data_IF_112998204248
#
_entry.id   IF_112998204248
#
_cell.length_a   1.000
_cell.length_b   1.000
_cell.length_c   1.000
_cell.angle_alpha   90.00
_cell.angle_beta   90.00
_cell.angle_gamma   90.00
#
_symmetry.space_group_name_H-M   'P 1'
#
loop_
_entity.id
_entity.type
_entity.pdbx_description
1 polymer ?
#
# COMPACT_ATOMS: atom_id res chain seq x y z
N UNK A 1 -36.53 -72.48 -28.78
CA UNK A 1 -35.63 -72.32 -27.63
C UNK A 1 -34.70 -70.57 -28.25
N UNK A 2 -35.04 -70.15 -28.03
CA UNK A 2 -35.21 -68.58 -27.67
C UNK A 2 -33.51 -67.95 -27.29
N UNK A 3 -32.79 -67.66 -28.46
CA UNK A 3 -31.52 -66.93 -27.85
C UNK A 3 -31.97 -65.26 -27.72
N UNK A 4 -31.79 -64.93 -26.47
CA UNK A 4 -31.60 -63.72 -26.40
C UNK A 4 -30.36 -62.87 -26.16
N UNK A 5 -30.44 -61.66 -27.13
CA UNK A 5 -28.92 -61.03 -27.25
C UNK A 5 -29.55 -59.76 -26.95
N UNK A 6 -28.90 -59.71 -25.48
CA UNK A 6 -29.23 -58.26 -24.64
C UNK A 6 -27.59 -57.41 -25.38
N UNK A 7 -28.60 -56.35 -25.49
CA UNK A 7 -27.72 -55.19 -26.59
C UNK A 7 -27.28 -54.45 -25.56
N UNK A 8 -25.93 -54.15 -25.06
CA UNK A 8 -25.63 -53.69 -23.87
C UNK A 8 -25.20 -52.22 -24.71
N UNK A 9 -25.91 -51.03 -24.52
CA UNK A 9 -25.71 -49.83 -24.94
C UNK A 9 -25.17 -49.12 -23.88
N UNK A 10 -23.23 -48.78 -24.57
CA UNK A 10 -22.57 -47.86 -23.54
C UNK A 10 -22.70 -46.40 -23.65
N UNK A 11 -23.76 -46.06 -23.10
CA UNK A 11 -23.94 -44.66 -23.23
C UNK A 11 -22.15 -43.55 -22.47
N UNK A 12 -21.42 -43.36 -23.49
CA UNK A 12 -20.40 -42.53 -23.28
C UNK A 12 -21.07 -40.96 -22.89
N UNK A 13 -21.14 -41.26 -21.26
CA UNK A 13 -21.07 -39.89 -20.87
C UNK A 13 -19.80 -38.94 -21.06
N UNK A 14 -19.52 -38.01 -22.02
CA UNK A 14 -18.44 -36.75 -21.84
C UNK A 14 -18.77 -35.46 -21.15
N UNK A 15 -18.56 -35.76 -19.94
CA UNK A 15 -17.86 -34.78 -18.97
C UNK A 15 -17.61 -33.80 -19.84
N UNK A 16 -18.34 -32.58 -20.35
CA UNK A 16 -17.44 -31.67 -20.82
C UNK A 16 -17.48 -30.58 -18.76
N UNK A 17 -16.02 -30.63 -18.70
CA UNK A 17 -15.66 -30.15 -17.78
C UNK A 17 -15.61 -28.12 -18.26
N UNK A 18 -16.88 -27.94 -18.23
CA UNK A 18 -17.07 -26.34 -18.53
C UNK A 18 -16.03 -25.69 -17.34
N UNK A 19 -14.85 -25.60 -17.55
CA UNK A 19 -13.85 -24.99 -16.11
C UNK A 19 -14.28 -23.53 -16.24
N UNK A 20 -15.20 -23.12 -15.72
CA UNK A 20 -15.47 -21.69 -15.52
C UNK A 20 -14.67 -20.87 -15.39
N UNK A 21 -13.38 -20.09 -16.00
CA UNK A 21 -12.61 -19.17 -15.15
C UNK A 21 -13.64 -18.20 -14.56
N UNK A 22 -13.57 -18.30 -13.21
CA UNK A 22 -14.02 -17.28 -12.64
C UNK A 22 -12.58 -16.29 -13.15
N UNK A 23 -12.81 -14.92 -13.77
CA UNK A 23 -12.12 -13.77 -13.75
C UNK A 23 -12.19 -13.26 -12.54
N UNK A 24 -11.15 -13.17 -11.33
CA UNK A 24 -11.30 -12.95 -9.82
C UNK A 24 -11.08 -11.39 -10.19
N UNK A 25 -11.72 -11.03 -9.57
CA UNK A 25 -11.29 -9.52 -9.93
C UNK A 25 -10.73 -9.00 -8.49
N UNK A 26 -9.45 -8.42 -9.14
CA UNK A 26 -8.35 -8.07 -8.40
C UNK A 26 -8.41 -6.51 -7.56
N UNK A 27 -8.21 -6.54 -6.41
CA UNK A 27 -7.84 -4.80 -5.40
C UNK A 27 -6.41 -4.15 -6.68
N UNK A 28 -7.06 -2.96 -7.03
CA UNK A 28 -6.09 -2.49 -7.32
C UNK A 28 -5.24 -1.62 -6.58
N UNK A 29 -5.19 -1.60 -5.37
CA UNK A 29 -4.73 -1.88 -3.99
C UNK A 29 -4.03 -2.63 -3.23
N UNK A 30 -2.57 -2.03 -3.06
CA UNK A 30 -1.79 -3.05 -2.11
C UNK A 30 -2.64 -3.87 -0.98
N UNK A 31 -2.87 -5.05 -0.96
CA UNK A 31 -3.04 -6.03 0.21
C UNK A 31 -2.58 -6.50 1.03
N UNK A 32 -1.10 -6.35 1.35
CA UNK A 32 -0.19 -6.72 2.46
C UNK A 32 0.72 -5.65 2.44
N UNK A 33 1.20 -5.60 4.19
CA UNK A 33 1.77 -4.58 4.53
C UNK A 33 3.09 -5.71 4.70
N UNK A 34 4.07 -5.94 4.77
CA UNK A 34 5.05 -6.94 5.10
C UNK A 34 5.97 -6.58 6.04
N UNK A 35 6.81 -5.35 5.67
CA UNK A 35 7.54 -4.60 6.97
C UNK A 35 7.17 -2.91 6.96
N UNK A 36 7.62 -2.97 8.03
CA UNK A 36 7.68 -1.48 8.55
C UNK A 36 8.62 -0.82 9.11
N UNK A 37 9.61 -0.03 8.98
CA UNK A 37 11.20 -0.27 9.38
C UNK A 37 11.50 1.62 9.24
N UNK A 38 10.53 2.57 10.04
CA UNK A 38 11.13 4.21 9.92
C UNK A 38 12.10 4.85 10.46
N UNK A 39 12.57 5.14 9.59
CA UNK A 39 13.99 6.40 10.67
C UNK A 39 13.24 7.12 11.82
N UNK A 40 14.32 8.07 12.59
CA UNK A 40 13.53 8.61 13.69
C UNK A 40 13.28 9.91 12.74
N UNK A 41 12.04 10.30 13.46
CA UNK A 41 11.40 11.67 12.91
C UNK A 41 10.19 12.07 14.42
N UNK A 42 9.48 13.20 13.64
CA UNK A 42 9.19 13.82 14.63
C UNK A 42 7.52 13.08 14.50
N UNK A 43 6.96 12.36 13.54
CA UNK A 43 5.66 11.48 13.68
C UNK A 43 5.86 10.46 14.48
N UNK A 44 6.71 9.51 14.28
CA UNK A 44 7.44 8.18 14.47
C UNK A 44 7.34 8.06 16.32
N UNK A 45 5.95 7.48 16.30
CA UNK A 45 5.93 7.16 17.71
C UNK A 45 4.57 7.90 18.26
N UNK A 46 3.99 9.34 17.38
CA UNK A 46 2.79 9.79 18.28
C UNK A 46 1.59 10.03 17.38
N UNK A 47 2.21 9.48 15.79
CA UNK A 47 0.79 9.70 15.01
C UNK A 47 0.13 8.86 13.66
N UNK A 48 1.71 8.58 12.95
CA UNK A 48 1.26 7.63 12.00
C UNK A 48 2.39 7.03 12.07
N UNK A 49 2.06 5.22 12.53
CA UNK A 49 1.22 5.62 13.50
C UNK A 49 1.69 5.85 14.72
N UNK A 50 0.77 6.30 15.76
CA UNK A 50 0.90 6.30 17.22
C UNK A 50 1.17 5.29 17.58
N UNK A 51 2.26 5.07 18.55
CA UNK A 51 2.92 4.00 19.09
C UNK A 51 1.88 3.66 21.12
N UNK A 52 1.34 3.07 21.44
CA UNK A 52 0.97 3.22 22.60
C UNK A 52 1.93 2.00 23.66
N UNK A 53 2.60 2.27 24.92
CA UNK A 53 3.47 1.66 25.54
C UNK A 53 3.73 0.27 25.65
N UNK A 54 4.25 -0.71 25.28
CA UNK A 54 3.85 -2.10 25.21
C UNK A 54 3.39 -2.84 24.26
N UNK A 55 3.26 -1.95 23.12
CA UNK A 55 2.93 -2.71 22.04
C UNK A 55 4.08 -3.06 20.96
N UNK A 56 3.40 -4.64 20.56
CA UNK A 56 4.45 -5.73 19.46
C UNK A 56 4.04 -4.63 18.13
N UNK A 57 5.51 -5.18 17.57
CA UNK A 57 5.77 -5.19 16.02
C UNK A 57 4.45 -5.11 14.91
N UNK A 58 3.74 -6.27 15.78
CA UNK A 58 2.63 -7.28 14.60
C UNK A 58 1.68 -6.26 15.19
N UNK A 59 1.03 -5.49 16.33
CA UNK A 59 -0.12 -4.71 16.58
C UNK A 59 0.55 -3.08 15.44
N UNK A 60 1.86 -2.64 15.56
CA UNK A 60 2.13 -1.37 15.06
C UNK A 60 1.72 -1.70 13.21
N UNK A 61 2.53 -2.74 13.15
CA UNK A 61 1.83 -4.11 11.35
C UNK A 61 0.14 -4.20 11.08
N UNK A 62 -0.57 -3.80 12.28
CA UNK A 62 -2.03 -4.06 12.27
C UNK A 62 -2.64 -2.60 11.88
N UNK A 63 -2.00 -1.42 12.65
CA UNK A 63 -2.41 -0.15 12.38
C UNK A 63 -2.41 0.19 11.34
N UNK A 64 -0.77 -0.15 10.07
CA UNK A 64 -0.72 0.33 9.08
C UNK A 64 -1.82 -0.57 7.83
N UNK A 65 -1.75 -1.54 8.37
CA UNK A 65 -2.39 -2.47 7.60
C UNK A 65 -4.45 -1.77 7.18
N UNK A 66 -4.61 -1.29 8.39
CA UNK A 66 -5.95 -0.44 9.23
C UNK A 66 -5.91 0.53 7.68
N UNK A 67 -4.75 1.10 8.13
CA UNK A 67 -5.12 2.69 7.24
C UNK A 67 -4.47 2.44 5.75
N UNK A 68 -3.71 1.32 4.98
CA UNK A 68 -3.49 1.22 3.75
C UNK A 68 -3.86 -0.06 2.89
N UNK A 69 -4.78 -0.95 3.83
CA UNK A 69 -4.80 -1.86 2.79
C UNK A 69 -5.88 -2.19 1.96
N UNK A 70 -5.91 -2.44 0.91
CA UNK A 70 -7.38 -2.15 -0.21
C UNK A 70 -8.06 -1.00 -0.33
N UNK A 71 -7.64 0.26 -0.22
CA UNK A 71 -7.77 1.48 -0.01
C UNK A 71 -6.47 2.85 -0.44
N UNK A 72 -7.03 4.06 -0.53
CA UNK A 72 -5.87 4.83 -0.70
C UNK A 72 -6.63 6.35 -0.26
N UNK A 73 -5.90 7.14 0.52
CA UNK A 73 -6.46 8.36 0.89
C UNK A 73 -6.73 8.35 2.43
N UNK A 74 -6.74 7.02 3.12
CA UNK A 74 -8.03 6.80 4.40
C UNK A 74 -6.84 7.32 5.57
N UNK A 75 -5.93 7.60 5.43
CA UNK A 75 -4.64 7.80 6.62
C UNK A 75 -3.35 7.82 5.71
N UNK A 76 -2.40 8.72 6.82
CA UNK A 76 -0.74 8.22 6.50
C UNK A 76 -0.08 7.97 6.89
N UNK A 77 1.10 7.03 6.78
CA UNK A 77 2.07 6.28 7.18
C UNK A 77 3.91 7.16 7.10
N UNK A 78 4.22 7.42 8.35
CA UNK A 78 5.01 8.60 8.13
C UNK A 78 6.24 7.32 8.05
N UNK A 79 7.80 7.68 7.16
CA UNK A 79 8.57 7.24 7.25
C UNK A 79 9.88 7.48 7.66
N UNK A 80 10.09 8.59 8.41
CA UNK A 80 10.47 9.49 9.01
C UNK A 80 12.06 10.12 8.21
N UNK A 81 12.94 10.24 8.96
CA UNK A 81 14.07 10.82 7.72
C UNK A 81 14.58 9.75 7.40
N UNK A 82 15.83 10.26 6.52
CA UNK A 82 15.98 9.61 5.37
C UNK A 82 16.33 8.08 5.49
N UNK A 83 16.42 6.77 4.65
CA UNK A 83 16.04 5.88 4.30
C UNK A 83 14.97 5.04 5.15
N UNK A 84 14.15 5.77 6.03
CA UNK A 84 12.77 5.02 6.96
C UNK A 84 12.17 4.52 6.39
N UNK A 85 11.67 3.08 5.85
CA UNK A 85 10.93 2.18 4.80
C UNK A 85 9.61 1.65 5.38
N UNK A 86 8.97 1.60 4.17
CA UNK A 86 8.16 0.34 4.39
C UNK A 86 7.92 -0.31 3.16
N UNK A 87 7.33 -1.99 3.15
CA UNK A 87 7.35 -2.92 2.40
C UNK A 87 5.57 -3.34 2.10
N UNK A 88 5.21 -3.06 0.95
CA UNK A 88 3.95 -3.39 0.42
C UNK A 88 3.45 -4.15 -0.51
N UNK A 89 3.20 -4.90 -0.67
CA UNK A 89 2.16 -6.34 -1.33
C UNK A 89 1.03 -6.37 -2.63
N UNK A 90 0.82 -6.35 -3.60
CA UNK A 90 -0.78 -6.68 -3.70
C UNK A 90 -1.15 -8.05 -3.84
N UNK A 91 -1.92 -8.81 -3.92
CA UNK A 91 -2.60 -10.24 -4.37
C UNK A 91 -2.43 -10.63 -5.61
N UNK A 92 -2.15 -9.77 -6.75
CA UNK A 92 -1.41 -10.12 -7.59
C UNK A 92 -0.26 -9.21 -8.66
N UNK A 93 0.10 -10.35 -10.02
CA UNK A 93 0.74 -9.29 -10.40
C UNK A 93 0.46 -8.18 -11.11
N UNK A 94 1.37 -6.96 -10.93
CA UNK A 94 1.19 -5.52 -11.68
C UNK A 94 2.00 -5.65 -12.59
N UNK A 95 1.64 -5.64 -13.84
CA UNK A 95 1.72 -5.81 -15.38
C UNK A 95 2.21 -4.73 -15.56
N UNK A 96 3.51 -4.64 -16.11
CA UNK A 96 4.75 -3.38 -17.05
C UNK A 96 3.61 -3.22 -18.36
N UNK A 97 3.12 -2.43 -18.37
CA UNK A 97 2.33 -1.89 -19.85
C UNK A 97 3.14 -0.68 -20.86
N UNK A 98 3.63 -1.35 -22.00
CA UNK A 98 4.26 -0.50 -22.54
C UNK A 98 4.22 0.69 -22.64
N UNK A 99 4.53 1.92 -22.75
CA UNK A 99 4.18 3.24 -23.05
C UNK A 99 3.20 4.19 -22.14
N UNK A 100 2.97 3.27 -20.78
CA UNK A 100 2.01 3.88 -19.98
C UNK A 100 2.68 3.77 -18.44
N UNK A 101 2.21 4.35 -17.54
CA UNK A 101 2.20 4.19 -16.69
C UNK A 101 1.61 3.07 -15.49
N UNK A 102 2.12 2.25 -14.51
CA UNK A 102 1.56 1.13 -14.16
C UNK A 102 1.11 1.72 -12.87
N UNK A 103 1.71 2.47 -11.96
CA UNK A 103 1.47 2.74 -10.61
C UNK A 103 1.51 3.70 -9.96
N UNK A 104 0.49 4.09 -9.33
CA UNK A 104 0.15 5.25 -8.38
C UNK A 104 0.61 4.98 -6.74
N UNK A 105 1.16 6.11 -6.47
CA UNK A 105 1.58 6.05 -4.81
C UNK A 105 0.69 7.88 -4.15
N UNK A 106 -0.03 7.17 -3.26
CA UNK A 106 -0.34 8.16 -2.59
C UNK A 106 0.58 8.58 -1.50
N UNK A 107 0.51 9.68 -1.37
CA UNK A 107 1.41 10.65 -0.40
C UNK A 107 0.45 12.01 0.12
N UNK A 108 0.94 13.59 0.73
CA UNK A 108 0.31 14.31 1.13
C UNK A 108 0.63 15.22 1.01
N UNK A 109 1.81 15.51 -0.53
CA UNK A 109 3.13 16.55 -0.67
C UNK A 109 1.64 17.51 -1.34
N UNK A 110 2.21 18.76 -1.37
CA UNK A 110 1.30 20.52 -1.99
C UNK A 110 2.30 20.92 -2.33
N UNK A 111 2.10 21.90 -2.85
CA UNK A 111 2.52 22.95 -4.31
C UNK A 111 3.73 23.24 -3.33
N UNK A 112 5.31 23.04 -3.66
CA UNK A 112 6.25 23.76 -2.71
C UNK A 112 6.39 22.81 -1.35
N UNK A 113 5.73 22.27 -1.03
CA UNK A 113 6.07 20.60 0.00
C UNK A 113 6.27 19.77 -0.23
N UNK A 114 7.33 19.24 -1.01
CA UNK A 114 7.38 17.57 -1.44
C UNK A 114 8.51 17.00 -0.25
N UNK A 115 8.07 16.08 -0.50
CA UNK A 115 8.98 15.09 1.05
C UNK A 115 9.13 13.64 0.03
N UNK A 116 10.12 13.49 -0.30
CA UNK A 116 9.93 12.78 -1.67
C UNK A 116 10.66 11.30 -1.72
N UNK A 117 10.27 10.27 -1.53
CA UNK A 117 10.60 8.97 -1.04
C UNK A 117 10.85 7.88 -2.06
N UNK A 118 12.10 7.45 -2.62
CA UNK A 118 12.44 6.67 -3.40
C UNK A 118 11.80 5.18 -3.33
N UNK A 119 11.04 5.02 -4.73
CA UNK A 119 10.31 3.44 -4.86
C UNK A 119 11.24 2.49 -5.74
N UNK A 120 11.06 1.26 -4.62
CA UNK A 120 11.43 0.39 -5.15
C UNK A 120 10.56 -0.93 -5.82
N UNK A 121 10.92 -1.77 -6.70
CA UNK A 121 9.94 -2.58 -7.12
C UNK A 121 10.64 -4.10 -6.67
N UNK A 122 10.09 -4.94 -6.44
CA UNK A 122 10.28 -6.87 -6.93
C UNK A 122 9.44 -7.58 -7.57
N UNK A 123 9.88 -8.33 -8.48
CA UNK A 123 8.94 -9.55 -8.65
C UNK A 123 8.91 -10.78 -8.06
N UNK A 124 8.17 -11.44 -7.92
CA UNK A 124 8.06 -12.83 -6.95
C UNK A 124 8.26 -13.61 -8.38
N UNK A 125 10.03 -13.73 -8.01
CA UNK A 125 11.00 -15.24 -8.97
C UNK A 125 10.41 -16.62 -8.51
N UNK A 126 10.47 -16.50 -7.11
CA UNK A 126 10.63 -18.37 -6.47
C UNK A 126 8.67 -18.44 -6.32
N UNK A 127 7.92 -17.36 -6.35
CA UNK A 127 6.37 -17.44 -6.43
C UNK A 127 6.06 -18.03 -5.14
N UNK A 128 6.60 -17.57 -4.36
CA UNK A 128 6.48 -18.17 -2.65
C UNK A 128 5.73 -16.98 -2.06
N UNK A 129 5.43 -15.76 -2.84
CA UNK A 129 4.60 -14.58 -2.02
C UNK A 129 5.01 -14.16 -0.54
N UNK A 130 6.52 -13.75 -1.14
CA UNK A 130 7.47 -12.99 -0.04
C UNK A 130 7.89 -11.99 -0.74
N UNK A 131 8.97 -11.15 -0.15
CA UNK A 131 9.28 -10.01 -0.87
C UNK A 131 10.74 -10.18 -0.78
N UNK A 132 11.31 -11.36 -0.92
CA UNK A 132 12.44 -11.64 -0.73
C UNK A 132 13.83 -11.91 -1.71
N UNK A 133 13.46 -11.77 -3.22
CA UNK A 133 13.69 -11.30 -3.92
C UNK A 133 14.53 -10.00 -4.44
N UNK A 134 15.31 -10.19 -5.75
CA UNK A 134 15.90 -8.94 -6.32
C UNK A 134 14.95 -7.61 -6.10
N UNK A 135 15.69 -6.59 -5.48
CA UNK A 135 14.85 -4.97 -5.22
C UNK A 135 15.74 -3.98 -6.86
N UNK A 136 14.41 -3.58 -7.06
CA UNK A 136 15.20 -2.79 -8.46
C UNK A 136 14.69 -1.25 -8.17
N UNK A 137 15.58 0.06 -8.44
CA UNK A 137 14.93 1.03 -8.13
C UNK A 137 14.39 1.78 -8.97
N UNK A 138 13.35 2.04 -9.15
CA UNK A 138 12.73 3.22 -10.16
C UNK A 138 13.12 4.56 -10.26
N UNK A 139 14.44 4.59 -11.24
CA UNK A 139 14.78 5.50 -11.38
C UNK A 139 13.72 6.96 -12.00
N UNK A 140 14.02 7.93 -10.89
CA UNK A 140 13.23 9.27 -11.14
C UNK A 140 14.28 10.50 -11.70
N UNK A 141 13.91 11.76 -12.41
CA UNK A 141 14.25 12.63 -12.77
C UNK A 141 15.46 12.91 -12.67
N UNK A 142 16.26 12.97 -11.49
CA UNK A 142 17.18 12.97 -10.73
C UNK A 142 18.05 12.14 -10.24
N UNK A 143 18.31 10.45 -10.72
CA UNK A 143 18.68 9.61 -10.38
C UNK A 143 20.87 9.66 -10.99
N UNK A 144 20.26 9.83 -12.12
CA UNK A 144 21.94 10.05 -12.86
C UNK A 144 22.20 11.62 -12.65
N UNK A 145 21.80 12.43 -11.66
CA UNK A 145 22.62 13.67 -11.18
C UNK A 145 23.46 13.80 -10.74
N UNK A 146 24.79 14.27 -11.05
CA UNK A 146 26.00 14.26 -10.21
C UNK A 146 25.74 14.41 -8.69
N UNK A 147 24.43 14.94 -8.16
CA UNK A 147 24.50 15.52 -6.87
C UNK A 147 23.53 14.22 -6.49
N UNK A 148 23.10 13.64 -7.12
CA UNK A 148 22.87 12.09 -6.33
C UNK A 148 23.62 11.12 -6.00
N UNK A 149 23.79 10.46 -4.58
CA UNK A 149 24.43 9.86 -3.94
C UNK A 149 23.84 8.42 -4.30
N UNK A 150 24.32 7.02 -4.76
CA UNK A 150 23.88 6.16 -4.85
C UNK A 150 25.00 4.79 -4.09
N UNK A 151 24.39 4.49 -3.08
CA UNK A 151 25.11 3.59 -2.48
C UNK A 151 25.13 4.00 -0.67
N UNK A 152 24.41 5.46 -0.35
CA UNK A 152 24.43 5.64 0.87
C UNK A 152 23.88 4.93 2.17
N UNK A 153 25.14 5.51 2.80
CA UNK A 153 24.41 4.55 4.51
C UNK A 153 24.73 5.30 5.32
N UNK A 154 23.58 5.31 6.31
CA UNK A 154 23.15 6.04 7.37
C UNK A 154 22.86 5.15 8.98
N UNK A 155 23.39 5.99 9.63
CA UNK A 155 23.38 4.85 10.76
C UNK A 155 22.93 5.97 11.79
N UNK A 156 21.53 6.04 12.38
CA UNK A 156 20.67 6.87 13.46
C UNK A 156 21.31 5.77 15.28
N UNK A 157 21.67 6.96 16.24
CA UNK A 157 21.78 5.56 17.16
C UNK A 157 20.81 6.54 18.03
N UNK A 158 20.27 5.94 18.99
CA UNK A 158 19.40 5.30 20.02
C UNK A 158 19.90 7.20 21.03
N UNK A 159 19.13 7.87 21.44
CA UNK A 159 19.59 8.98 22.10
C UNK A 159 19.35 8.68 23.70
N UNK A 160 20.64 8.90 24.55
CA UNK A 160 20.60 9.05 25.56
C UNK A 160 20.77 10.37 26.42
N UNK A 161 19.86 11.37 27.21
CA UNK A 161 18.44 10.92 27.41
C UNK A 161 17.28 9.98 26.37
N UNK A 162 16.32 9.73 26.31
CA UNK A 162 15.63 8.67 24.77
C UNK A 162 14.59 10.52 24.27
N UNK A 163 14.62 11.38 25.19
CA UNK A 163 14.06 12.68 24.50
C UNK A 163 15.33 13.49 24.11
N UNK A 164 16.25 12.80 23.69
CA UNK A 164 17.14 13.74 23.04
C UNK A 164 17.19 13.78 21.35
N UNK A 165 17.81 14.78 20.75
CA UNK A 165 17.80 14.53 19.39
C UNK A 165 18.53 13.18 18.86
N UNK A 166 18.47 12.87 18.02
CA UNK A 166 19.05 11.19 17.71
C UNK A 166 20.28 11.80 16.40
N UNK A 167 21.21 11.65 17.03
CA UNK A 167 22.53 11.22 16.43
C UNK A 167 22.65 10.27 14.86
N UNK A 168 22.90 10.80 13.71
CA UNK A 168 22.93 10.03 12.46
C UNK A 168 24.55 10.37 11.87
N UNK A 169 25.31 8.89 11.45
CA UNK A 169 26.79 8.89 10.76
C UNK A 169 26.25 8.51 9.68
N UNK A 170 26.99 9.28 8.82
CA UNK A 170 26.79 8.49 7.75
C UNK A 170 28.29 7.76 6.88
N UNK A 171 28.46 6.99 5.31
CA UNK A 171 29.25 6.67 4.82
C UNK A 171 30.51 7.42 4.60
N UNK A 172 30.04 8.50 4.18
CA UNK A 172 30.77 10.19 3.73
C UNK A 172 31.41 10.59 4.85
N UNK A 173 31.53 10.02 6.07
CA UNK A 173 32.24 10.21 7.32
C UNK A 173 31.25 12.09 7.79
N UNK A 174 30.01 12.38 7.39
CA UNK A 174 29.98 13.34 7.69
C UNK A 174 28.43 12.92 8.79
N UNK A 175 28.24 13.39 9.66
CA UNK A 175 27.24 13.22 10.59
C UNK A 175 25.86 14.56 11.18
N UNK A 176 24.97 14.85 12.06
CA UNK A 176 24.25 15.24 12.06
C UNK A 176 22.98 14.74 12.82
N UNK A 177 21.90 15.65 13.16
CA UNK A 177 20.96 14.91 14.46
C UNK A 177 20.12 15.06 13.84
N UNK A 178 18.72 14.39 14.18
CA UNK A 178 17.43 14.72 13.67
C UNK A 178 16.99 15.49 14.97
N UNK A 179 16.79 16.75 14.81
CA UNK A 179 16.48 17.79 15.85
C UNK A 179 15.36 17.42 16.58
N UNK A 180 14.76 17.16 17.20
CA UNK A 180 13.32 17.28 18.09
C UNK A 180 12.76 19.04 17.68
N UNK A 181 11.80 18.68 17.49
CA UNK A 181 10.94 20.13 17.69
C UNK A 181 9.78 20.27 18.70
N UNK A 182 9.78 20.29 19.74
CA UNK A 182 9.30 20.01 21.04
C UNK A 182 8.17 21.38 21.21
N UNK A 183 8.18 22.26 20.44
CA UNK A 183 7.17 23.44 20.01
C UNK A 183 5.76 22.71 19.64
N UNK A 184 6.20 21.95 18.56
CA UNK A 184 5.13 21.41 17.70
C UNK A 184 4.97 20.15 17.82
N UNK A 185 5.74 18.86 18.53
CA UNK A 185 6.03 17.84 18.56
C UNK A 185 6.76 17.13 19.43
N UNK A 186 5.98 17.58 21.15
CA UNK A 186 6.80 16.90 21.77
C UNK A 186 6.53 15.43 22.22
N UNK A 187 7.34 14.66 22.30
CA UNK A 187 7.08 13.39 22.55
C UNK A 187 7.80 13.02 23.44
N UNK A 188 7.96 11.56 23.94
CA UNK A 188 8.80 10.32 24.19
C UNK A 188 10.56 10.75 23.92
N UNK A 189 10.25 10.23 22.84
CA UNK A 189 11.25 10.02 21.69
C UNK A 189 11.01 10.19 20.54
N UNK A 190 11.94 10.56 19.61
CA UNK A 190 12.10 10.62 17.63
C UNK A 190 12.10 8.90 17.39
N UNK A 191 12.96 8.06 17.91
CA UNK A 191 13.42 6.85 17.91
C UNK A 191 12.27 6.18 17.83
N UNK A 192 12.10 5.04 16.93
CA UNK A 192 11.08 3.92 17.20
C UNK A 192 11.01 3.41 18.67
N UNK A 193 10.26 3.30 19.51
CA UNK A 193 9.79 2.62 20.67
C UNK A 193 10.14 1.53 20.46
N UNK A 194 9.45 0.80 19.40
CA UNK A 194 9.14 -0.69 19.58
C UNK A 194 10.56 -1.22 19.10
N UNK A 195 11.39 -0.33 18.84
CA UNK A 195 12.93 -1.12 17.83
C UNK A 195 14.27 -1.01 19.00
N UNK A 196 14.55 -1.95 19.63
CA UNK A 196 15.03 -2.38 20.59
C UNK A 196 16.39 -2.22 20.62
N UNK A 197 17.16 -2.58 19.29
CA UNK A 197 18.53 -2.01 18.96
C UNK A 197 18.42 -0.35 19.25
N UNK A 198 20.14 -0.44 19.84
CA UNK A 198 20.85 0.75 19.85
C UNK A 198 21.16 1.98 18.55
N UNK A 199 21.19 1.12 17.96
CA UNK A 199 21.27 1.99 16.12
C UNK A 199 20.38 1.07 15.08
N UNK A 200 19.90 1.92 14.40
CA UNK A 200 19.78 1.98 12.77
C UNK A 200 20.32 2.02 11.97
N UNK A 201 21.04 1.32 10.48
CA UNK A 201 21.17 1.43 10.07
C UNK A 201 20.69 1.96 8.43
N UNK A 202 20.43 1.94 7.40
CA UNK A 202 20.05 2.06 6.44
C UNK A 202 20.72 2.44 5.26
N UNK A 203 20.31 1.55 3.99
CA UNK A 203 21.39 1.91 2.86
C UNK A 203 20.39 2.00 1.63
N UNK A 204 21.08 2.91 0.83
CA UNK A 204 20.13 3.37 -0.58
C UNK A 204 20.55 4.31 -1.31
N UNK A 205 19.89 5.11 -2.22
CA UNK A 205 20.23 5.95 -3.08
C UNK A 205 19.64 7.01 -1.92
N UNK A 206 20.40 8.39 -2.13
CA UNK A 206 20.36 9.80 -1.40
C UNK A 206 19.89 11.00 -2.47
N UNK A 207 18.84 11.56 -2.80
CA UNK A 207 18.75 13.12 -3.25
C UNK A 207 19.20 13.91 -2.67
N UNK A 208 19.79 14.64 -3.83
CA UNK A 208 20.40 16.22 -3.03
C UNK A 208 19.01 16.91 -2.61
N UNK A 209 18.73 17.74 -1.59
CA UNK A 209 17.53 18.74 -1.44
C UNK A 209 17.53 19.65 -1.78
N UNK A 210 16.26 19.74 -2.46
CA UNK A 210 15.78 21.45 -2.88
C UNK A 210 15.30 22.19 -2.38
N UNK A 211 14.85 21.27 -0.92
CA UNK A 211 14.49 22.77 -0.10
C UNK A 211 15.46 23.98 0.31
N UNK A 212 14.24 25.01 0.51
CA UNK A 212 15.50 26.28 0.43
C UNK A 212 14.43 27.14 1.57
N UNK A 213 14.69 28.10 2.25
CA UNK A 213 14.16 28.93 2.43
C UNK A 213 14.80 29.07 4.20
N UNK A 214 14.16 29.89 5.28
CA UNK A 214 14.93 29.96 6.42
C UNK A 214 13.78 30.72 7.61
N UNK A 215 13.76 30.61 8.84
CA UNK A 215 12.90 31.47 9.67
C UNK A 215 11.42 30.48 9.70
N UNK A 216 10.67 31.90 9.25
CA UNK A 216 8.97 31.11 9.15
C UNK A 216 8.77 30.70 7.90
N UNK A 217 9.65 31.14 7.22
CA UNK A 217 9.25 30.58 5.62
C UNK A 217 10.73 29.41 4.79
N UNK A 218 9.78 28.21 4.76
CA UNK A 218 10.58 27.09 3.95
C UNK A 218 9.59 26.74 2.87
N UNK A 219 10.21 26.11 1.51
CA UNK A 219 9.90 25.60 0.56
C UNK A 219 10.65 24.31 0.12
N UNK A 220 9.88 23.43 -0.68
CA UNK A 220 10.62 22.26 -1.21
C UNK A 220 9.72 22.14 -2.07
N UNK A 221 10.35 22.24 -3.04
CA UNK A 221 10.05 22.06 -4.71
C UNK A 221 9.87 20.91 -5.05
N UNK A 222 8.86 20.25 -6.01
CA UNK A 222 8.94 19.16 -6.16
C UNK A 222 10.35 18.76 -7.32
N UNK A 223 10.76 17.56 -7.68
CA UNK A 223 11.36 16.91 -8.43
C UNK A 223 10.56 16.85 -9.49
N UNK A 224 10.94 16.33 -11.09
CA UNK A 224 9.95 16.39 -12.74
C UNK A 224 9.22 15.06 -11.96
N UNK A 225 9.79 14.11 -11.49
CA UNK A 225 8.50 12.92 -11.93
C UNK A 225 9.56 12.02 -10.60
N UNK A 226 8.71 10.83 -10.73
CA UNK A 226 9.87 9.53 -10.38
C UNK A 226 9.72 9.25 -8.89
N UNK A 227 9.36 10.32 -7.89
CA UNK A 227 9.13 10.29 -6.63
C UNK A 227 7.96 9.89 -5.50
N UNK A 228 8.10 9.27 -4.65
CA UNK A 228 6.66 9.26 -3.79
C UNK A 228 6.57 10.40 -2.86
N UNK A 229 5.63 10.77 -2.71
CA UNK A 229 5.10 12.16 -1.61
C UNK A 229 5.52 13.41 -1.87
N UNK A 230 6.07 13.47 -3.92
CA UNK A 230 6.70 14.33 -4.32
C UNK A 230 6.07 15.70 -5.06
N UNK A 231 4.57 15.19 -5.56
CA UNK A 231 3.56 15.47 -6.11
C UNK A 231 2.46 15.78 -5.32
N UNK A 232 1.18 16.87 -5.75
CA UNK A 232 -0.12 16.14 -5.58
C UNK A 232 -0.51 14.88 -5.82
N UNK A 233 -1.51 14.08 -5.26
CA UNK A 233 -2.12 13.01 -5.67
C UNK A 233 -3.21 13.14 -6.83
N UNK A 234 -3.15 14.39 -7.76
CA UNK A 234 -4.12 14.33 -8.36
C UNK A 234 -3.03 14.71 -9.78
N UNK A 235 -1.67 14.86 -9.26
CA UNK A 235 -0.81 14.94 -10.55
C UNK A 235 0.20 13.87 -11.20
N UNK A 236 -0.09 13.81 -12.09
CA UNK A 236 0.79 12.84 -12.59
C UNK A 236 1.99 12.13 -12.57
N UNK A 237 2.35 13.75 -11.98
CA UNK A 237 3.85 13.13 -11.48
C UNK A 237 4.19 12.07 -9.83
N UNK A 238 2.70 11.83 -9.41
CA UNK A 238 2.79 10.83 -8.70
C UNK A 238 2.56 9.61 -9.27
N UNK A 239 2.04 9.25 -10.32
CA UNK A 239 2.50 7.83 -11.36
C UNK A 239 4.13 7.66 -11.52
N UNK A 240 3.93 6.23 -11.67
CA UNK A 240 5.28 5.19 -11.90
C UNK A 240 4.75 4.20 -13.03
N UNK A 241 6.41 4.60 -13.79
CA UNK A 241 6.42 3.25 -14.54
C UNK A 241 7.29 2.18 -14.41
N UNK A 242 7.04 1.10 -14.07
CA UNK A 242 7.95 -0.11 -14.06
C UNK A 242 9.30 -0.24 -14.98
N UNK A 243 8.98 0.68 -16.32
CA UNK A 243 10.33 0.36 -17.24
C UNK A 243 11.25 1.70 -16.68
N UNK A 244 11.45 2.29 -15.49
CA UNK A 244 12.42 3.13 -14.89
C UNK A 244 12.83 2.04 -14.30
N UNK A 245 12.80 0.75 -14.23
CA UNK A 245 13.64 -0.35 -13.40
C UNK A 245 15.04 -0.48 -13.51
N UNK A 246 16.37 0.20 -12.54
CA UNK A 246 17.67 -0.32 -12.62
C UNK A 246 18.26 -1.04 -11.65
N UNK A 247 18.74 -1.65 -11.91
CA UNK A 247 20.33 -2.55 -11.20
C UNK A 247 20.74 -1.92 -10.52
N UNK A 248 21.70 -2.26 -9.32
CA UNK A 248 22.53 -2.09 -8.17
C UNK A 248 23.56 -1.02 -9.12
N UNK A 249 23.77 -1.34 -10.69
CA UNK A 249 24.99 -0.78 -11.14
C UNK A 249 24.46 0.11 -12.28
N UNK A 250 23.19 0.69 -11.64
CA UNK A 250 22.31 1.68 -12.82
C UNK A 250 21.89 1.45 -14.21
N UNK A 251 21.91 0.23 -14.20
CA UNK A 251 21.46 -0.18 -15.73
C UNK A 251 20.19 -0.43 -15.79
N UNK A 252 19.31 -0.08 -16.58
CA UNK A 252 18.02 -0.09 -17.06
C UNK A 252 17.78 -1.71 -16.91
N UNK A 253 16.62 -2.02 -16.38
CA UNK A 253 16.04 -3.60 -16.25
C UNK A 253 14.59 -3.93 -16.82
N UNK A 254 14.93 -4.47 -17.86
CA UNK A 254 13.11 -4.55 -17.56
C UNK A 254 11.93 -5.81 -16.95
N UNK A 255 11.55 -5.38 -16.20
CA UNK A 255 10.44 -6.27 -15.55
C UNK A 255 9.03 -6.02 -16.14
N UNK A 256 8.72 -7.97 -16.96
CA UNK A 256 7.25 -7.69 -17.31
C UNK A 256 6.20 -7.57 -16.27
N UNK A 257 6.63 -7.81 -14.91
CA UNK A 257 5.70 -7.71 -14.00
C UNK A 257 6.60 -7.62 -12.31
N UNK A 258 5.60 -6.95 -11.41
CA UNK A 258 5.98 -6.63 -9.94
C UNK A 258 4.78 -7.17 -9.43
N UNK A 259 5.16 -7.82 -8.11
CA UNK A 259 4.33 -8.39 -6.80
C UNK A 259 5.06 -7.15 -5.53
N UNK A 260 5.58 -6.49 -5.07
CA UNK A 260 6.01 -5.70 -3.96
C UNK A 260 6.91 -4.15 -4.76
N UNK A 261 6.27 -3.48 -3.23
CA UNK A 261 6.86 -2.25 -3.22
C UNK A 261 7.32 -1.44 -2.32
N UNK A 262 8.80 -1.29 -2.15
CA UNK A 262 9.62 -0.62 -0.90
C UNK A 262 9.34 0.74 -1.34
N UNK A 263 9.08 1.32 -0.37
CA UNK A 263 9.28 2.95 -0.09
C UNK A 263 9.82 3.68 0.62
N UNK A 264 11.09 4.65 0.90
CA UNK A 264 11.84 4.81 1.91
C UNK A 264 12.20 6.47 1.46
N UNK A 265 12.17 7.14 2.54
CA UNK A 265 12.49 8.84 2.56
C UNK A 265 14.08 8.78 1.73
N UNK A 266 13.92 9.93 0.44
CA UNK A 266 15.27 9.99 -0.16
C UNK A 266 16.09 10.91 0.18
N UNK A 267 15.58 12.38 1.09
CA UNK A 267 16.33 13.15 1.54
C UNK A 267 16.64 13.43 2.88
N UNK A 268 18.31 13.28 3.16
CA UNK A 268 18.55 13.72 4.30
C UNK A 268 18.65 15.31 4.98
N UNK A 269 17.64 15.64 5.26
CA UNK A 269 17.07 17.27 5.66
C UNK A 269 16.32 17.88 6.61
N UNK A 270 16.57 18.83 7.21
CA UNK A 270 16.08 19.07 8.60
C UNK A 270 15.58 21.04 8.53
N UNK A 271 14.25 21.04 7.80
CA UNK A 271 13.53 22.15 7.52
C UNK A 271 13.28 23.73 8.69
N UNK A 272 14.13 23.47 9.95
CA UNK A 272 14.07 24.01 10.79
C UNK A 272 13.04 24.12 12.11
N UNK A 273 11.96 25.16 11.83
CA UNK A 273 11.20 24.65 12.96
C UNK A 273 9.63 23.60 11.91
N UNK A 274 9.61 23.05 10.90
CA UNK A 274 9.17 22.02 10.38
C UNK A 274 9.35 20.86 10.14
N UNK A 275 10.72 20.28 10.76
CA UNK A 275 11.45 19.46 11.12
C UNK A 275 12.22 18.70 10.43
N UNK A 276 12.28 17.30 10.39
CA UNK A 276 12.84 16.89 9.25
C UNK A 276 11.86 16.08 8.09
N UNK A 277 12.62 16.08 7.23
CA UNK A 277 11.94 15.67 5.92
C UNK A 277 11.78 14.02 5.94
N UNK A 278 9.98 13.75 6.04
CA UNK A 278 9.94 12.30 6.04
C UNK A 278 8.96 12.27 5.09
N UNK A 279 8.55 11.12 4.50
CA UNK A 279 7.65 10.71 2.95
C UNK A 279 6.63 10.14 3.93
N UNK A 280 6.00 10.64 3.43
CA UNK A 280 4.16 10.17 3.73
C UNK A 280 3.72 9.12 3.04
N UNK A 281 2.93 7.57 3.09
CA UNK A 281 2.42 7.01 2.14
C UNK A 281 0.56 6.69 2.67
N UNK A 282 -0.01 6.80 1.64
CA UNK A 282 -1.46 6.99 2.00
C UNK A 282 -2.01 6.10 1.03
N UNK A 283 -1.23 5.25 0.38
CA UNK A 283 -1.62 4.26 -0.50
C UNK A 283 -1.18 4.09 -1.87
N UNK A 284 -1.25 3.05 -2.20
CA UNK A 284 -0.72 2.40 -3.70
C UNK A 284 -1.52 1.79 -4.44
N UNK A 285 -1.78 2.20 -5.63
CA UNK A 285 -2.22 1.80 -6.62
C UNK A 285 -1.96 1.19 -7.96
N UNK A 286 -2.71 0.10 -8.15
CA UNK A 286 -1.88 -0.57 -9.50
C UNK A 286 -3.35 -0.19 -10.83
N UNK A 287 -2.42 0.95 -11.95
CA UNK A 287 -3.54 1.70 -12.44
C UNK A 287 -4.26 0.62 -13.35
N UNK A 288 -3.47 -0.72 -13.73
CA UNK A 288 -4.24 -1.34 -14.71
C UNK A 288 -5.21 -2.51 -14.40
N UNK A 289 -5.20 -2.85 -13.21
CA UNK A 289 -6.55 -3.13 -12.37
C UNK A 289 -7.62 -2.40 -12.59
N UNK A 290 -9.02 -2.89 -13.58
CA UNK A 290 -10.16 -2.71 -13.61
C UNK A 290 -11.00 -3.05 -12.49
N UNK A 291 -11.19 -1.67 -11.54
CA UNK A 291 -12.13 -1.99 -10.54
C UNK A 291 -13.50 -2.90 -11.24
N UNK A 292 -13.32 -4.28 -10.46
CA UNK A 292 -14.71 -4.79 -11.49
C UNK A 292 -15.92 -3.71 -11.93
N UNK A 293 -16.24 -3.62 -13.16
CA UNK A 293 -17.19 -3.55 -13.71
C UNK A 293 -18.48 -3.71 -12.75
N UNK A 294 -18.80 -3.20 -11.59
CA UNK A 294 -20.18 -4.21 -10.62
C UNK A 294 -21.26 -3.98 -12.06
N UNK A 295 -21.52 -3.51 -13.03
CA UNK A 295 -22.27 -3.20 -13.71
C UNK A 295 -23.50 -1.84 -13.32
N UNK A 296 -24.24 -1.36 -14.18
CA UNK A 296 -25.42 -0.23 -13.95
C UNK A 296 -26.70 -0.87 -13.11
N UNK A 297 -26.35 -2.00 -12.55
CA UNK A 297 -27.13 -2.96 -11.29
C UNK A 297 -27.88 -2.02 -10.57
N UNK A 298 -28.90 -2.13 -10.07
CA UNK A 298 -29.50 -1.07 -8.47
C UNK A 298 -28.15 -1.44 -7.37
N UNK A 299 -27.96 -3.00 -7.33
CA UNK A 299 -26.72 -3.74 -6.56
C UNK A 299 -26.12 -4.74 -7.15
N UNK A 300 -25.00 -5.14 -6.49
CA UNK A 300 -24.45 -6.11 -6.80
C UNK A 300 -23.49 -6.41 -5.67
N UNK A 301 -22.85 -7.56 -5.85
CA UNK A 301 -21.99 -8.08 -4.67
C UNK A 301 -20.80 -9.17 -5.78
N UNK A 302 -19.63 -8.94 -5.44
CA UNK A 302 -18.57 -10.08 -6.18
C UNK A 302 -17.51 -10.35 -4.46
N UNK A 303 -17.75 -11.38 -4.34
CA UNK A 303 -16.50 -11.67 -3.76
C UNK A 303 -14.77 -12.37 -4.23
N UNK A 304 -14.44 -12.55 -3.45
CA UNK A 304 -12.68 -12.21 -4.40
C UNK A 304 -12.17 -13.52 -2.90
N UNK A 305 -12.11 -14.93 -3.56
CA UNK A 305 -11.75 -15.82 -2.41
C UNK A 305 -10.29 -15.83 -2.32
N UNK A 306 -9.51 -15.17 -3.24
CA UNK A 306 -7.84 -15.23 -2.80
C UNK A 306 -7.70 -14.53 -1.25
N UNK A 307 -8.59 -13.39 -1.56
CA UNK A 307 -8.26 -12.08 -0.53
C UNK A 307 -9.22 -12.03 0.57
N UNK A 308 -10.23 -12.94 0.19
CA UNK A 308 -11.65 -12.96 1.11
C UNK A 308 -12.07 -11.35 1.30
N UNK A 309 -12.30 -10.71 0.04
CA UNK A 309 -13.04 -9.26 0.16
C UNK A 309 -14.26 -9.40 -0.64
N UNK A 310 -14.64 -8.85 0.23
CA UNK A 310 -16.55 -8.78 -0.31
C UNK A 310 -16.61 -7.34 -1.43
N UNK A 311 -16.87 -6.95 -2.37
CA UNK A 311 -16.95 -5.43 -3.22
C UNK A 311 -18.64 -5.90 -2.98
N UNK A 312 -19.20 -4.65 -2.76
CA UNK A 312 -21.01 -4.49 -2.52
C UNK A 312 -21.18 -2.82 -3.04
N UNK A 313 -22.07 -3.12 -4.02
CA UNK A 313 -22.24 -1.96 -4.81
C UNK A 313 -23.87 -1.80 -4.34
N UNK A 314 -24.44 -1.19 -3.56
CA UNK A 314 -25.72 -0.91 -3.22
C UNK A 314 -25.93 0.67 -3.22
N UNK A 315 -27.55 1.10 -3.09
CA UNK A 315 -28.07 2.39 -2.34
C UNK A 315 -27.61 2.25 -1.30
N UNK A 316 -27.74 3.84 -0.61
CA UNK A 316 -27.24 4.05 0.90
C UNK A 316 -28.56 3.51 1.45
N UNK A 317 -28.32 3.28 2.91
CA UNK A 317 -29.41 2.71 3.63
C UNK A 317 -29.52 0.58 3.34
N UNK A 318 -29.22 0.17 2.44
CA UNK A 318 -28.90 -0.79 1.89
C UNK A 318 -28.44 -1.59 3.39
N UNK A 319 -28.82 -2.83 3.44
CA UNK A 319 -27.87 -3.63 4.54
C UNK A 319 -27.22 -5.15 3.84
N UNK A 320 -26.01 -5.54 4.25
CA UNK A 320 -25.39 -6.58 3.97
C UNK A 320 -26.08 -7.29 5.29
N UNK A 321 -26.06 -8.85 5.10
CA UNK A 321 -25.91 -9.62 6.08
C UNK A 321 -25.27 -11.29 5.61
N UNK A 322 -24.23 -11.58 6.36
CA UNK A 322 -23.64 -13.14 6.19
C UNK A 322 -24.58 -13.97 7.12
N UNK A 323 -24.56 -15.05 6.57
CA UNK A 323 -25.45 -16.13 7.54
C UNK A 323 -23.74 -17.68 7.50
N UNK A 324 -24.13 -18.23 8.18
CA UNK A 324 -23.44 -19.50 8.42
C UNK A 324 -24.09 -20.16 7.90
N UNK A 325 -23.65 -21.77 7.65
CA UNK A 325 -24.90 -22.92 6.78
C UNK A 325 -25.65 -23.67 7.47
N UNK A 326 -25.74 -23.10 8.84
CA UNK A 326 -26.77 -23.66 9.88
C UNK A 326 -27.99 -22.40 9.65
N UNK A 327 -27.60 -21.16 8.97
CA UNK A 327 -28.79 -20.27 8.60
C UNK A 327 -28.64 -18.92 10.10
N UNK A 328 -27.61 -19.01 10.92
CA UNK A 328 -27.64 -18.62 11.71
C UNK A 328 -26.63 -17.12 11.41
N UNK A 329 -27.42 -15.66 11.63
CA UNK A 329 -26.44 -14.29 11.40
C UNK A 329 -25.18 -14.19 12.02
N UNK A 330 -24.15 -14.10 11.30
CA UNK A 330 -22.72 -14.07 12.02
C UNK A 330 -22.19 -12.57 11.77
N UNK A 331 -22.81 -11.72 10.43
CA UNK A 331 -22.19 -10.16 10.65
C UNK A 331 -23.78 -9.70 9.87
N UNK A 332 -23.32 -8.56 10.34
CA UNK A 332 -24.57 -7.43 9.18
C UNK A 332 -23.71 -6.40 9.51
N UNK A 333 -24.17 -5.24 8.55
CA UNK A 333 -23.79 -4.30 8.37
C UNK A 333 -24.57 -3.37 7.29
N UNK A 334 -25.48 -2.14 7.44
CA UNK A 334 -25.48 -1.16 7.07
C UNK A 334 -24.83 0.11 6.30
N UNK A 335 -25.26 -0.22 4.68
CA UNK A 335 -24.10 0.62 3.72
C UNK A 335 -24.67 1.79 3.98
N UNK A 336 -23.63 3.38 5.05
CA UNK A 336 -23.95 4.27 5.14
C UNK A 336 -23.02 4.88 4.13
N UNK A 337 -21.78 4.56 4.26
CA UNK A 337 -20.89 5.89 3.55
C UNK A 337 -19.85 4.36 2.65
N UNK A 338 -19.46 5.44 1.71
CA UNK A 338 -18.02 4.82 0.95
C UNK A 338 -17.96 5.64 -0.28
N UNK A 339 -17.41 4.88 -1.10
CA UNK A 339 -17.04 5.59 -2.50
C UNK A 339 -18.58 6.01 -3.41
N UNK A 340 -18.94 6.78 -3.44
CA UNK A 340 -19.98 7.21 -4.08
C UNK A 340 -20.06 7.19 -6.20
N UNK A 341 -20.71 6.38 -6.58
CA UNK A 341 -20.83 6.14 -7.84
C UNK A 341 -22.09 6.90 -8.38
N UNK A 342 -21.56 8.26 -9.08
CA UNK A 342 -22.79 9.01 -9.82
C UNK A 342 -23.38 8.91 -11.21
N UNK A 343 -24.59 7.07 -11.42
CA UNK A 343 -24.88 7.18 -12.49
C UNK A 343 -25.99 8.28 -13.06
N UNK A 344 -25.91 9.08 -12.17
CA UNK A 344 -27.27 10.46 -12.91
C UNK A 344 -28.97 10.46 -12.23
N UNK A 345 -28.93 8.95 -11.72
CA UNK A 345 -30.62 8.39 -11.60
C UNK A 345 -30.12 8.39 -10.24
N UNK A 346 -29.46 7.32 -9.37
CA UNK A 346 -29.42 7.54 -7.88
C UNK A 346 -27.63 7.32 -7.41
N UNK A 347 -27.90 7.19 -5.92
CA UNK A 347 -26.77 7.75 -5.58
C UNK A 347 -26.10 6.20 -4.93
N UNK A 348 -25.02 5.20 -6.14
CA UNK A 348 -25.08 4.31 -5.59
C UNK A 348 -23.67 4.46 -4.63
N UNK A 349 -23.54 3.83 -3.15
CA UNK A 349 -22.30 3.37 -2.34
C UNK A 349 -21.30 1.75 -3.21
N UNK A 350 -20.34 2.24 -3.22
CA UNK A 350 -19.69 0.89 -3.43
C UNK A 350 -18.55 0.38 -1.99
N UNK A 351 -18.58 -0.03 -0.96
CA UNK A 351 -18.22 -1.09 -0.29
C UNK A 351 -17.16 -1.98 -0.12
N UNK A 352 -16.32 -2.05 0.36
CA UNK A 352 -15.50 -3.33 0.49
C UNK A 352 -15.58 -3.67 2.09
N UNK A 353 -15.73 -4.90 1.70
CA UNK A 353 -15.63 -5.77 3.52
C UNK A 353 -14.04 -7.43 3.52
N UNK A 354 -13.52 -6.94 4.47
CA UNK A 354 -12.64 -8.22 4.40
C UNK A 354 -13.37 -9.10 5.79
N UNK A 355 -13.20 -10.49 4.82
CA UNK A 355 -14.28 -11.32 5.50
C UNK A 355 -13.07 -12.47 6.36
N UNK A 356 -12.08 -12.30 6.50
CA UNK A 356 -10.82 -12.94 7.26
C UNK A 356 -11.34 -12.79 8.89
N UNK A 357 -12.05 -12.08 9.18
CA UNK A 357 -12.43 -11.97 10.79
C UNK A 357 -13.54 -13.80 10.93
N UNK A 358 -13.91 -14.23 9.98
CA UNK A 358 -14.68 -15.39 9.46
C UNK A 358 -13.93 -16.57 9.35
N UNK A 359 -13.85 -17.65 9.94
CA UNK A 359 -13.54 -19.46 9.94
C UNK A 359 -13.72 -19.37 8.50
N UNK A 360 -12.97 -20.10 8.22
CA UNK A 360 -12.79 -20.54 6.83
C UNK A 360 -14.18 -21.77 6.67
N UNK A 361 -15.05 -21.26 6.07
CA UNK A 361 -16.03 -22.16 5.83
C UNK A 361 -17.18 -21.55 4.78
N UNK A 362 -18.40 -22.20 4.35
CA UNK A 362 -19.13 -21.66 3.44
C UNK A 362 -20.45 -21.12 4.21
N UNK A 363 -20.51 -19.39 3.55
CA UNK A 363 -21.38 -18.74 4.06
C UNK A 363 -22.59 -18.23 3.03
N UNK A 364 -23.20 -18.04 3.41
CA UNK A 364 -24.39 -16.93 2.59
C UNK A 364 -24.38 -15.72 2.84
N UNK A 365 -24.18 -14.84 1.73
CA UNK A 365 -24.31 -13.49 1.59
C UNK A 365 -25.93 -13.02 1.70
N UNK A 366 -26.15 -12.09 1.94
CA UNK A 366 -27.63 -11.59 1.46
C UNK A 366 -27.32 -10.24 1.88
N UNK A 367 -27.45 -9.02 0.40
CA UNK A 367 -27.50 -7.88 0.15
C UNK A 367 -29.30 -7.58 -0.30
N UNK A 368 -29.64 -6.90 0.64
CA UNK A 368 -31.01 -5.99 0.64
C UNK A 368 -31.12 -4.46 0.56
N UNK A 369 -32.72 -4.02 0.10
CA UNK A 369 -32.59 -2.38 1.01
C UNK A 369 -34.53 -2.37 0.26
N UNK A 370 -34.86 -1.08 -0.52
CA UNK A 370 -35.95 -0.84 -1.00
C UNK A 370 -36.21 -1.40 -2.26
N UNK A 371 -34.98 -1.36 -3.21
CA UNK A 371 -34.90 -2.30 -4.28
C UNK A 371 -35.10 -3.94 -4.56
N UNK A 372 -35.13 -4.14 -3.31
CA UNK A 372 -34.83 -5.75 -3.09
C UNK A 372 -34.09 -6.53 -2.39
N UNK A 373 -33.93 -7.98 -2.83
CA UNK A 373 -32.81 -8.29 -2.82
C UNK A 373 -31.38 -8.92 -3.16
N UNK A 374 -30.38 -9.26 -2.95
CA UNK A 374 -29.56 -10.25 -3.71
C UNK A 374 -28.77 -11.16 -2.38
N UNK A 375 -28.62 -12.38 -3.31
CA UNK A 375 -27.82 -13.13 -2.59
C UNK A 375 -26.76 -13.85 -3.21
N UNK A 376 -25.57 -14.25 -2.78
CA UNK A 376 -24.61 -15.13 -3.52
C UNK A 376 -23.76 -16.26 -1.69
N UNK A 377 -23.47 -17.16 -2.28
CA UNK A 377 -22.53 -18.32 -1.44
C UNK A 377 -21.24 -17.54 -1.43
N UNK A 378 -20.02 -18.06 -0.71
CA UNK A 378 -18.94 -17.44 -0.65
C UNK A 378 -18.39 -18.61 0.35
N UNK A 379 -16.92 -18.98 0.04
CA UNK A 379 -15.83 -20.00 0.73
C UNK A 379 -15.01 -19.78 1.39
#
# INVERSE_FOLDING_TARGET
MLDLKTFLKSFLTVTVFCGSFCMQAQSPFVSRVFEYYPAPGQFINEAYPAYASGESYEEILNKLRAVLLGRKESGIVCLGSWGGYIVLGFDHAVQNKADTVDLKVYGNAHNNSAEPGIVEVSKDLNGNGLPDDPWYELAGSDYYSDSTIINYVCTYYRPSPPDGDVLWKDNLGDSGYVRRNDAYHSQASYYPLWVEADSMTFAGSRLASKASGGGSSWISPPYAWGYADNWPNNHPGADFDIDWAVDEQGQPVYLDEIHFVRIYTAVQEQLGWLGEVSTEISGIEDLHTEIPDLGTDKASMQYLSSNRQLYVQAPQGSRLEVFNMQGLLVFSDEIEAGTVLNNGIEELVVMQYSLDFLPQNVYLLRLSGSWGSLSTGVR
#
